data_IF_553000084691
#
_entry.id   IF_553000084691
#
_cell.length_a   1.000
_cell.length_b   1.000
_cell.length_c   1.000
_cell.angle_alpha   90.00
_cell.angle_beta   90.00
_cell.angle_gamma   90.00
#
_symmetry.space_group_name_H-M   'P 1'
#
loop_
_entity.id
_entity.type
_entity.pdbx_description
1 polymer ?
#
# COMPACT_ATOMS: atom_id res chain seq x y z
N UNK A 1 -16.09 -3.54 10.60
CA UNK A 1 -14.85 -4.04 10.33
C UNK A 1 -13.75 -3.21 10.98
N UNK A 2 -12.96 -4.19 11.27
CA UNK A 2 -11.63 -2.97 12.21
C UNK A 2 -10.17 -3.20 11.31
N UNK A 3 -9.60 -2.26 10.86
CA UNK A 3 -8.77 -2.05 10.60
C UNK A 3 -7.14 -2.23 11.41
N UNK A 4 -6.29 -2.46 11.48
CA UNK A 4 -4.95 -2.71 12.45
C UNK A 4 -4.05 -2.13 11.16
N UNK A 5 -3.37 -0.89 11.93
CA UNK A 5 -2.85 -0.02 10.86
C UNK A 5 -1.28 0.28 11.96
N UNK A 6 -0.74 0.72 11.58
CA UNK A 6 0.58 1.49 11.71
C UNK A 6 0.91 2.79 10.84
N UNK A 7 0.76 4.23 11.44
CA UNK A 7 1.77 5.47 10.16
C UNK A 7 3.01 5.12 9.77
N UNK A 8 2.82 5.71 8.65
CA UNK A 8 4.17 5.48 7.89
C UNK A 8 4.31 3.56 6.86
N UNK A 9 3.22 3.08 7.17
CA UNK A 9 3.27 1.67 7.06
C UNK A 9 2.37 1.02 5.58
N UNK A 10 2.70 -0.09 4.92
CA UNK A 10 1.51 -0.29 3.90
C UNK A 10 0.55 -0.81 3.92
N UNK A 11 -0.40 -0.39 5.62
CA UNK A 11 -1.62 -0.31 6.10
C UNK A 11 -2.43 0.54 5.80
N UNK A 12 -1.38 1.65 5.02
CA UNK A 12 -2.28 2.84 4.80
C UNK A 12 -3.08 2.66 3.03
N UNK A 13 -2.46 1.72 2.41
CA UNK A 13 -3.20 1.33 1.11
C UNK A 13 -4.48 0.64 1.52
N UNK A 14 -4.96 -0.13 2.45
CA UNK A 14 -6.38 -0.48 2.56
C UNK A 14 -7.14 0.22 3.52
N UNK A 15 -6.19 1.25 4.22
CA UNK A 15 -6.99 2.71 4.88
C UNK A 15 -7.46 3.07 3.46
N UNK A 16 -6.86 3.18 2.56
CA UNK A 16 -7.32 4.86 1.56
C UNK A 16 -8.50 3.89 0.88
N UNK A 17 -8.41 2.49 0.45
CA UNK A 17 -8.90 1.49 -0.08
C UNK A 17 -10.51 1.46 0.16
N UNK A 18 -10.81 1.61 2.07
CA UNK A 18 -11.51 1.59 2.61
C UNK A 18 -12.47 2.85 2.54
N UNK A 19 -12.10 3.55 2.42
CA UNK A 19 -12.25 5.57 2.22
C UNK A 19 -12.72 5.51 1.03
N UNK A 20 -12.03 4.81 0.36
CA UNK A 20 -12.63 5.42 -1.41
C UNK A 20 -13.93 4.48 -1.36
N UNK A 21 -14.41 3.37 -0.60
CA UNK A 21 -15.64 2.45 -1.13
C UNK A 21 -16.91 2.73 0.33
N UNK A 22 -16.21 4.18 0.75
CA UNK A 22 -16.92 4.43 2.07
C UNK A 22 -17.01 3.77 2.85
N UNK A 23 -16.93 2.44 3.27
CA UNK A 23 -17.17 1.25 4.21
C UNK A 23 -16.94 2.12 5.52
N UNK A 24 -17.94 1.38 6.25
CA UNK A 24 -17.92 1.93 7.94
C UNK A 24 -16.69 0.60 8.35
N UNK A 25 -15.59 1.76 9.12
CA UNK A 25 -14.78 0.63 9.57
C UNK A 25 -14.26 1.38 10.68
N UNK A 26 -13.55 0.96 11.85
CA UNK A 26 -12.84 1.04 13.15
C UNK A 26 -11.44 0.87 12.82
N UNK A 27 -10.43 2.66 13.10
CA UNK A 27 -9.24 2.34 12.77
C UNK A 27 -8.19 1.72 14.27
N UNK A 28 -7.42 0.75 14.05
CA UNK A 28 -7.04 0.31 15.72
C UNK A 28 -5.23 0.39 15.18
N UNK A 29 -4.62 1.81 16.07
CA UNK A 29 -3.55 1.47 16.17
C UNK A 29 -2.55 0.35 17.01
N UNK A 30 -1.64 0.27 16.01
CA UNK A 30 -0.47 -0.56 16.40
C UNK A 30 0.66 0.04 16.84
N UNK A 31 1.46 -0.63 17.61
CA UNK A 31 2.89 0.45 17.91
C UNK A 31 4.09 -1.10 16.90
N UNK A 32 4.77 -0.29 16.03
CA UNK A 32 5.15 -1.29 15.04
C UNK A 32 6.79 -1.57 15.66
N UNK A 33 6.84 -1.26 17.37
CA UNK A 33 7.89 -1.69 17.57
C UNK A 33 7.42 -2.49 18.92
N UNK A 34 6.46 -2.36 20.15
CA UNK A 34 6.00 -2.76 20.81
C UNK A 34 4.94 -4.16 20.48
N UNK A 35 4.48 -4.21 19.00
CA UNK A 35 3.69 -4.72 18.89
C UNK A 35 2.25 -4.96 19.80
N UNK A 36 2.15 -3.47 20.64
CA UNK A 36 0.95 -3.27 21.18
C UNK A 36 -0.31 -3.01 20.69
N UNK A 37 -1.55 -2.60 20.23
CA UNK A 37 -2.63 -1.95 19.93
C UNK A 37 -2.53 -0.85 20.80
N UNK A 38 -2.96 0.18 20.83
CA UNK A 38 -3.57 1.34 21.34
C UNK A 38 -4.08 1.10 23.01
N UNK A 39 -5.38 0.10 22.96
CA UNK A 39 -5.77 -0.65 24.04
C UNK A 39 -4.73 -1.40 25.03
N UNK A 40 -3.50 -1.36 25.03
CA UNK A 40 -2.38 -2.83 25.43
C UNK A 40 -2.59 -3.86 24.86
N UNK A 41 -3.68 -4.32 23.92
CA UNK A 41 -3.40 -6.06 23.47
C UNK A 41 -2.00 -6.20 22.53
N UNK A 42 -1.60 -7.41 22.73
CA UNK A 42 -0.81 -8.03 21.94
C UNK A 42 -0.85 -8.02 20.69
N UNK A 43 -0.40 -7.29 19.85
CA UNK A 43 -0.97 -7.73 18.12
C UNK A 43 -0.96 -8.85 17.65
N UNK A 44 -0.04 -9.80 17.99
CA UNK A 44 0.55 -11.04 17.54
C UNK A 44 -0.79 -12.13 18.44
N UNK A 45 -1.67 -11.93 19.05
CA UNK A 45 -2.73 -12.67 19.11
C UNK A 45 -3.73 -12.24 18.13
N UNK A 46 -3.80 -11.40 17.23
CA UNK A 46 -4.38 -11.43 15.97
C UNK A 46 -3.58 -11.40 14.97
N UNK A 47 -2.52 -11.31 14.29
CA UNK A 47 -1.97 -11.83 13.39
C UNK A 47 -0.21 -11.99 14.18
N UNK A 48 -0.56 -13.15 13.98
CA UNK A 48 1.12 -13.97 14.47
C UNK A 48 1.87 -13.65 14.10
N UNK A 49 1.82 -13.03 12.52
CA UNK A 49 2.79 -12.93 11.92
C UNK A 49 3.63 -10.90 12.50
N UNK A 50 3.07 -10.60 13.10
CA UNK A 50 3.23 -9.35 13.91
C UNK A 50 3.47 -8.11 12.36
N UNK A 51 2.58 -8.01 11.81
CA UNK A 51 2.95 -7.08 10.96
C UNK A 51 1.45 -6.78 10.46
N UNK A 52 1.34 -5.43 10.69
CA UNK A 52 0.34 -4.76 9.72
C UNK A 52 0.33 -4.64 8.24
N UNK A 53 -0.76 -4.46 7.63
CA UNK A 53 -1.97 -4.83 7.77
C UNK A 53 -2.63 -5.86 8.28
N UNK A 54 -3.35 -6.21 9.20
CA UNK A 54 -4.56 -6.60 9.24
C UNK A 54 -6.22 -6.31 9.12
N UNK A 55 -7.21 -6.77 8.66
CA UNK A 55 -8.50 -6.60 8.59
C UNK A 55 -9.12 -7.62 9.71
N UNK A 56 -10.02 -7.19 10.39
CA UNK A 56 -10.92 -8.00 11.12
C UNK A 56 -12.50 -7.53 10.77
N UNK A 57 -12.75 -8.84 10.53
CA UNK A 57 -14.31 -8.32 10.18
C UNK A 57 -15.39 -8.72 10.91
N UNK A 58 -16.43 -8.27 10.69
CA UNK A 58 -17.82 -8.32 11.89
C UNK A 58 -18.10 -9.46 12.23
N UNK A 59 -17.24 -10.95 12.05
CA UNK A 59 -17.69 -11.79 12.10
C UNK A 59 -16.28 -12.56 13.06
N UNK A 60 -15.36 -11.69 13.22
CA UNK A 60 -14.07 -12.30 14.16
C UNK A 60 -13.16 -12.45 13.03
N UNK A 61 -13.24 -13.03 11.74
CA UNK A 61 -12.27 -13.16 11.19
C UNK A 61 -11.30 -12.40 10.98
N UNK A 62 -9.95 -12.93 10.64
CA UNK A 62 -8.84 -12.12 10.37
C UNK A 62 -8.26 -12.09 8.79
N UNK A 63 -8.35 -11.30 8.04
CA UNK A 63 -7.59 -11.35 6.57
C UNK A 63 -6.38 -10.30 7.04
N UNK A 64 -5.08 -11.06 6.38
CA UNK A 64 -3.82 -10.11 6.09
C UNK A 64 -3.19 -10.39 4.75
N UNK A 65 -2.33 -9.54 4.28
CA UNK A 65 -1.12 -9.20 3.35
C UNK A 65 -2.46 -8.45 2.66
N UNK A 66 -1.78 -7.07 2.52
CA UNK A 66 -2.41 -5.70 2.26
C UNK A 66 -3.15 -6.39 0.69
N UNK A 67 -2.65 -7.12 -0.35
CA UNK A 67 -3.05 -7.04 -1.64
C UNK A 67 -4.02 -8.01 -1.63
N UNK A 68 -4.52 -8.85 -0.86
CA UNK A 68 -5.09 -9.85 -0.45
C UNK A 68 -6.48 -8.95 0.35
N UNK A 69 -6.25 -8.06 1.20
CA UNK A 69 -7.11 -7.09 2.08
C UNK A 69 -7.61 -6.48 0.83
N UNK A 70 -7.20 -5.42 -0.08
CA UNK A 70 -7.23 -4.63 -0.89
C UNK A 70 -8.71 -5.04 -2.15
N UNK A 71 -7.78 -6.66 -2.31
CA UNK A 71 -9.21 -7.10 -3.45
C UNK A 71 -10.13 -7.31 -3.21
N UNK A 72 -10.33 -8.01 -1.54
CA UNK A 72 -11.30 -8.28 -0.89
C UNK A 72 -12.42 -7.07 -0.82
N UNK A 73 -11.92 -5.80 -0.02
CA UNK A 73 -12.43 -4.88 0.20
C UNK A 73 -13.48 -4.67 -1.24
N UNK A 74 -12.35 -4.40 -2.68
CA UNK A 74 -13.08 -4.20 -3.48
C UNK A 74 -14.26 -4.89 -4.00
N UNK A 75 -14.18 -6.51 -3.87
CA UNK A 75 -15.32 -7.24 -4.46
C UNK A 75 -16.37 -7.05 -3.57
N UNK A 76 -16.41 -6.69 -1.95
CA UNK A 76 -17.61 -6.24 -1.57
C UNK A 76 -18.72 -4.81 -2.05
N UNK A 77 -17.49 -4.25 -2.81
CA UNK A 77 -18.73 -2.96 -3.71
C UNK A 77 -18.19 -2.95 -5.41
N UNK A 78 -18.20 -4.05 -5.97
CA UNK A 78 -18.15 -4.15 -7.73
C UNK A 78 -18.98 -3.31 -8.60
N UNK A 79 -19.59 -2.55 -7.95
CA UNK A 79 -20.06 -1.20 -8.73
C UNK A 79 -18.68 -0.34 -8.38
N UNK A 80 -18.28 0.02 -7.69
CA UNK A 80 -16.79 0.91 -7.36
C UNK A 80 -16.04 1.17 -8.79
N UNK A 81 -15.69 0.18 -9.40
CA UNK A 81 -15.01 -0.18 -10.24
C UNK A 81 -13.52 -0.16 -10.04
N UNK A 82 -13.03 -0.46 -8.21
CA UNK A 82 -11.73 -0.20 -7.90
C UNK A 82 -10.96 -1.60 -8.56
N UNK A 83 -12.09 -2.72 -8.87
CA UNK A 83 -11.33 -4.21 -9.29
C UNK A 83 -12.12 -4.16 -10.84
N UNK A 84 -11.48 -4.79 -11.58
CA UNK A 84 -12.01 -5.58 -12.59
C UNK A 84 -12.57 -6.95 -11.76
N UNK A 85 -14.18 -7.80 -12.42
CA UNK A 85 -14.94 -8.64 -12.22
C UNK A 85 -13.83 -9.68 -11.88
N UNK A 86 -14.06 -10.56 -10.94
CA UNK A 86 -13.29 -11.70 -10.31
C UNK A 86 -13.31 -12.77 -12.00
N UNK A 87 -12.08 -13.55 -11.70
CA UNK A 87 -12.27 -14.13 -13.19
C UNK A 87 -11.97 -13.83 -14.65
N UNK A 88 -11.92 -12.60 -14.67
CA UNK A 88 -12.21 -11.78 -16.15
C UNK A 88 -10.26 -11.61 -16.31
N UNK A 89 -9.73 -11.44 -17.19
CA UNK A 89 -8.23 -11.38 -17.79
C UNK A 89 -8.00 -9.34 -16.96
N UNK A 90 -9.09 -8.94 -17.20
CA UNK A 90 -8.27 -8.21 -16.38
C UNK A 90 -8.02 -7.69 -15.59
N UNK A 91 -8.75 -8.60 -14.15
CA UNK A 91 -8.32 -8.84 -12.83
C UNK A 91 -6.91 -9.58 -12.59
N UNK A 92 -6.70 -10.55 -13.72
CA UNK A 92 -5.64 -10.94 -13.80
C UNK A 92 -4.45 -9.78 -13.89
N UNK A 93 -4.37 -9.33 -15.19
CA UNK A 93 -3.87 -7.53 -15.35
C UNK A 93 -3.20 -6.94 -13.70
N UNK A 94 -4.43 -7.06 -12.94
CA UNK A 94 -4.60 -5.96 -12.15
C UNK A 94 -3.75 -7.11 -11.02
N UNK A 95 -3.71 -8.22 -10.85
CA UNK A 95 -3.43 -8.97 -9.80
C UNK A 95 -1.59 -9.30 -9.87
N UNK A 96 -1.48 -8.94 -11.22
CA UNK A 96 0.06 -8.77 -11.96
C UNK A 96 0.72 -7.34 -11.19
N UNK A 97 -0.12 -6.88 -11.53
CA UNK A 97 0.24 -5.21 -10.78
C UNK A 97 0.29 -5.05 -9.09
N UNK A 98 -0.52 -5.89 -8.68
CA UNK A 98 -0.18 -6.27 -6.67
C UNK A 98 0.62 -7.12 -6.91
N UNK A 99 1.32 -8.28 -7.91
CA UNK A 99 2.05 -8.99 -7.55
C UNK A 99 3.36 -8.00 -7.37
N UNK A 100 4.11 -7.48 -8.71
CA UNK A 100 5.16 -6.76 -8.78
C UNK A 100 5.22 -5.52 -7.99
N UNK A 101 4.16 -4.95 -7.49
CA UNK A 101 4.36 -4.19 -6.54
C UNK A 101 4.87 -4.78 -4.70
N UNK A 102 4.30 -5.96 -4.72
CA UNK A 102 4.58 -6.88 -3.50
C UNK A 102 6.02 -7.30 -3.39
N UNK A 103 6.52 -8.04 -4.73
CA UNK A 103 8.00 -8.88 -5.06
C UNK A 103 8.75 -7.89 -5.46
N UNK A 104 8.51 -6.53 -5.95
CA UNK A 104 9.50 -5.74 -6.41
C UNK A 104 9.93 -4.39 -6.00
N UNK A 105 8.78 -3.58 -5.45
CA UNK A 105 9.24 -2.69 -4.69
C UNK A 105 9.01 -2.65 -2.96
N UNK A 106 8.02 -3.43 -2.97
CA UNK A 106 7.59 -3.28 -1.09
C UNK A 106 8.62 -4.33 -0.69
N UNK A 107 9.17 -5.20 -1.11
CA UNK A 107 9.91 -6.71 -0.64
C UNK A 107 11.35 -5.65 -1.06
N UNK A 108 11.64 -5.21 -2.32
CA UNK A 108 12.77 -4.25 -2.57
C UNK A 108 13.34 -3.56 -1.52
N UNK A 109 12.40 -2.26 -1.12
CA UNK A 109 12.32 -0.66 -0.19
C UNK A 109 12.34 -1.64 1.29
N UNK A 110 11.64 -2.55 1.66
CA UNK A 110 11.85 -3.03 3.13
C UNK A 110 13.54 -3.30 3.34
N UNK A 111 14.25 -3.84 2.65
CA UNK A 111 15.70 -4.02 3.18
C UNK A 111 16.50 -2.47 2.97
N UNK A 112 16.00 -1.52 2.39
CA UNK A 112 16.41 -0.42 2.61
C UNK A 112 16.43 0.69 4.01
N UNK A 113 15.27 -0.08 4.97
CA UNK A 113 15.12 0.25 6.12
C UNK A 113 16.26 -0.39 7.32
N UNK A 114 17.01 -1.43 6.85
CA UNK A 114 18.03 -2.31 7.83
C UNK A 114 19.38 -1.61 7.82
N UNK A 115 19.31 -0.77 8.48
CA UNK A 115 20.34 0.02 8.80
C UNK A 115 21.65 -0.75 9.12
N UNK A 116 21.74 -1.98 10.05
CA UNK A 116 22.88 -2.77 9.75
C UNK A 116 23.54 -3.51 8.46
N UNK A 117 22.63 -3.86 7.48
CA UNK A 117 23.29 -3.64 6.36
C UNK A 117 24.52 -2.44 5.99
N UNK A 118 25.70 -3.50 5.35
CA UNK A 118 27.29 -2.51 4.43
C UNK A 118 26.42 -1.90 3.64
N UNK A 119 27.06 -0.70 3.02
CA UNK A 119 26.34 0.00 2.09
C UNK A 119 26.41 0.24 0.90
N UNK A 120 27.22 -0.73 0.47
CA UNK A 120 27.64 -1.65 -0.42
C UNK A 120 26.74 -2.84 -1.02
N UNK A 121 25.63 -3.59 0.52
CA UNK A 121 24.41 -4.21 -0.38
C UNK A 121 23.15 -3.24 -0.16
N UNK A 122 22.89 -2.14 0.98
CA UNK A 122 21.87 -1.01 0.20
C UNK A 122 21.88 -0.20 -0.76
N UNK A 123 23.70 -0.21 -1.55
CA UNK A 123 23.57 0.10 -2.70
C UNK A 123 23.11 -0.89 -3.67
N UNK A 124 23.45 -1.73 -4.02
CA UNK A 124 22.28 -2.84 -4.49
C UNK A 124 21.13 -2.86 -4.77
N UNK A 125 20.26 -2.60 -3.50
CA UNK A 125 18.96 -2.83 -3.54
C UNK A 125 18.57 -1.56 -3.79
N UNK A 126 19.24 -0.56 -3.22
CA UNK A 126 18.57 0.52 -4.16
C UNK A 126 18.64 0.63 -5.79
N UNK A 127 19.94 0.61 -6.65
CA UNK A 127 20.05 -0.14 -7.71
C UNK A 127 18.89 -0.88 -8.62
N UNK A 128 18.60 -1.42 -7.96
CA UNK A 128 17.37 -2.80 -8.13
C UNK A 128 16.25 -1.76 -8.17
N UNK A 129 16.00 -1.23 -7.01
CA UNK A 129 15.02 -0.48 -7.14
C UNK A 129 14.80 0.75 -8.06
N UNK A 130 16.03 1.30 -8.37
CA UNK A 130 15.52 2.43 -9.46
C UNK A 130 15.46 1.53 -10.65
N UNK A 131 15.91 0.32 -11.14
CA UNK A 131 15.82 -0.21 -12.20
C UNK A 131 13.99 -0.05 -12.32
N UNK A 132 13.03 -0.29 -11.28
CA UNK A 132 11.94 -0.69 -11.15
C UNK A 132 11.33 0.72 -11.71
N UNK A 133 11.55 1.59 -10.96
CA UNK A 133 11.41 2.77 -11.32
C UNK A 133 11.26 3.51 -12.76
N UNK A 134 12.23 2.89 -12.94
CA UNK A 134 12.61 3.29 -14.54
C UNK A 134 11.07 2.63 -15.06
N UNK A 135 10.88 1.53 -15.02
CA UNK A 135 10.19 0.60 -15.88
C UNK A 135 8.81 1.14 -15.43
N UNK A 136 8.62 1.93 -13.99
CA UNK A 136 7.16 2.54 -14.02
C UNK A 136 7.51 4.16 -14.67
N UNK A 137 8.18 4.36 -14.33
CA UNK A 137 8.36 5.95 -15.32
C UNK A 137 7.85 5.55 -16.53
N UNK A 138 8.39 4.97 -17.42
CA UNK A 138 8.16 4.52 -18.84
C UNK A 138 6.12 3.88 -19.16
N UNK A 139 5.58 3.43 -18.40
CA UNK A 139 4.90 2.80 -18.09
C UNK A 139 3.45 4.01 -17.64
N UNK A 140 3.56 4.85 -16.67
CA UNK A 140 2.95 5.54 -16.56
C UNK A 140 3.21 7.10 -17.56
N UNK A 141 3.64 6.89 -18.39
CA UNK A 141 4.13 8.45 -19.13
C UNK A 141 3.11 8.95 -20.11
N UNK A 142 2.26 7.49 -20.33
CA UNK A 142 1.06 8.03 -20.62
C UNK A 142 -0.06 7.39 -20.30
N UNK A 143 -0.61 7.27 -19.27
CA UNK A 143 -0.97 6.56 -18.54
C UNK A 143 -1.21 7.36 -17.33
N UNK A 144 -2.68 7.94 -16.57
CA UNK A 144 -3.13 8.27 -15.29
C UNK A 144 -3.08 7.34 -14.26
N UNK A 145 -3.15 6.15 -14.29
CA UNK A 145 -3.31 5.29 -13.18
C UNK A 145 -2.67 3.80 -13.67
N UNK A 146 -2.63 3.02 -13.02
CA UNK A 146 -1.31 1.64 -13.84
C UNK A 146 -2.39 1.02 -14.36
N UNK A 147 -3.68 0.38 -14.43
CA UNK A 147 -4.39 -0.07 -15.15
C UNK A 147 -4.55 0.51 -16.35
N UNK A 148 -4.31 1.94 -16.46
CA UNK A 148 -5.18 2.77 -17.56
C UNK A 148 -5.78 4.52 -17.25
N UNK A 149 -6.38 4.45 -17.36
CA UNK A 149 -7.23 5.43 -17.26
C UNK A 149 -8.24 5.31 -16.00
N UNK A 150 -8.64 4.37 -15.40
CA UNK A 150 -9.47 4.54 -13.96
C UNK A 150 -8.28 3.77 -12.82
N UNK A 151 -8.49 4.77 -11.80
CA UNK A 151 -8.26 4.23 -10.28
C UNK A 151 -8.57 2.89 -9.80
N UNK A 152 -7.51 2.31 -9.35
CA UNK A 152 -8.02 0.89 -8.89
C UNK A 152 -7.14 0.38 -7.61
N UNK A 153 -7.30 -0.17 -7.38
CA UNK A 153 -6.71 -1.08 -5.39
C UNK A 153 -5.33 -1.10 -5.60
N UNK A 154 -4.91 -1.69 -7.07
CA UNK A 154 -3.09 -1.21 -6.96
C UNK A 154 -2.24 0.21 -6.97
N UNK A 155 -3.01 1.41 -7.30
CA UNK A 155 -2.70 2.72 -7.19
C UNK A 155 -2.51 2.77 -5.70
N UNK A 156 -3.63 2.80 -4.53
CA UNK A 156 -3.28 2.95 -3.56
C UNK A 156 -2.04 2.16 -2.86
N UNK A 157 -1.67 1.48 -3.45
CA UNK A 157 -0.56 0.39 -2.85
C UNK A 157 0.67 0.54 -3.59
N UNK A 158 0.79 0.94 -4.54
CA UNK A 158 1.99 2.39 -5.13
C UNK A 158 2.33 3.28 -4.46
N UNK A 159 1.36 3.97 -4.47
CA UNK A 159 1.45 5.48 -3.51
C UNK A 159 1.77 5.17 -2.15
N UNK A 160 1.35 4.25 -1.73
CA UNK A 160 1.81 4.04 -0.24
C UNK A 160 3.38 3.48 -0.32
N UNK A 161 3.99 2.97 -0.85
CA UNK A 161 5.05 2.00 -0.88
C UNK A 161 6.46 3.13 -1.58
N UNK A 162 5.79 4.07 -2.59
CA UNK A 162 6.57 5.26 -3.10
C UNK A 162 6.74 6.48 -1.78
N UNK A 163 5.66 6.42 -1.39
CA UNK A 163 5.91 6.92 -0.02
C UNK A 163 6.72 7.19 1.32
N UNK A 164 7.45 5.40 0.78
CA UNK A 164 8.96 5.72 1.69
C UNK A 164 9.96 5.93 1.55
N UNK A 165 9.76 6.37 0.21
CA UNK A 165 11.22 7.23 -0.34
C UNK A 165 12.12 8.36 -0.02
N UNK A 166 11.06 9.05 0.98
CA UNK A 166 11.17 9.84 1.80
C UNK A 166 12.35 9.30 3.05
N UNK A 167 11.99 8.28 3.65
CA UNK A 167 13.31 7.18 4.66
C UNK A 167 14.40 7.10 3.64
N UNK A 168 14.64 6.70 2.51
CA UNK A 168 15.77 6.68 1.93
C UNK A 168 16.50 7.51 1.17
N UNK A 169 15.86 8.83 1.45
CA UNK A 169 16.66 10.53 0.55
C UNK A 169 16.88 10.17 -0.46
N UNK A 170 15.43 9.35 -1.62
CA UNK A 170 15.69 9.15 -2.85
C UNK A 170 14.60 9.83 -3.32
N UNK A 171 14.75 10.82 -3.96
CA UNK A 171 14.09 12.02 -4.53
C UNK A 171 13.35 11.17 -5.93
N UNK A 172 12.26 11.51 -6.38
CA UNK A 172 11.79 11.78 -7.54
C UNK A 172 11.39 12.16 -8.54
N UNK A 173 11.86 12.95 -8.48
CA UNK A 173 12.62 13.78 -9.55
C UNK A 173 13.12 13.60 -10.78
N UNK A 174 13.92 12.74 -10.72
CA UNK A 174 14.50 12.00 -11.77
C UNK A 174 13.66 11.00 -12.68
N UNK A 175 12.65 10.92 -12.09
CA UNK A 175 11.42 9.91 -12.63
C UNK A 175 9.86 10.65 -12.69
N UNK A 176 9.74 12.01 -13.61
CA UNK A 176 8.81 12.78 -13.34
C UNK A 176 7.31 12.39 -13.99
N UNK A 177 6.97 11.39 -14.57
CA UNK A 177 5.94 10.63 -14.81
C UNK A 177 5.48 9.70 -13.24
N UNK A 178 6.54 9.20 -12.61
CA UNK A 178 6.24 8.90 -11.14
C UNK A 178 5.96 9.74 -10.04
N UNK A 179 6.09 10.88 -10.62
CA UNK A 179 6.36 11.59 -9.65
C UNK A 179 4.47 12.71 -9.62
N UNK A 180 4.21 12.82 -10.93
CA UNK A 180 2.90 13.59 -11.03
C UNK A 180 1.81 12.37 -11.01
N UNK A 181 2.07 11.30 -11.30
CA UNK A 181 1.31 10.18 -10.66
C UNK A 181 1.56 10.18 -9.05
N UNK A 182 1.85 10.35 -8.47
CA UNK A 182 2.09 10.34 -7.04
C UNK A 182 1.07 11.56 -6.47
N UNK A 183 1.65 12.62 -7.39
CA UNK A 183 0.87 14.21 -6.94
C UNK A 183 -1.06 13.84 -7.30
N UNK A 184 -0.95 13.28 -8.54
CA UNK A 184 -2.27 12.66 -8.98
C UNK A 184 -3.33 11.98 -7.58
N UNK A 185 -2.35 10.48 -7.31
CA UNK A 185 -3.31 9.71 -6.28
C UNK A 185 -3.06 10.47 -4.72
N UNK A 186 -2.09 11.38 -4.50
CA UNK A 186 -2.36 12.46 -3.15
C UNK A 186 -3.22 12.89 -3.41
N UNK A 187 -3.75 14.02 -4.67
CA UNK A 187 -5.14 14.81 -4.54
C UNK A 187 -6.36 14.32 -4.64
N UNK A 188 -6.60 13.42 -4.01
CA UNK A 188 -7.70 11.77 -3.70
C UNK A 188 -8.18 12.43 -2.90
N UNK A 189 -9.41 13.04 -2.50
CA UNK A 189 -10.28 13.22 -1.33
C UNK A 189 -9.87 11.88 -0.07
N UNK A 190 -10.08 10.66 -0.48
CA UNK A 190 -9.89 9.50 0.24
C UNK A 190 -8.24 9.58 0.84
N UNK A 191 -7.62 9.62 -0.45
CA UNK A 191 -6.21 9.77 0.42
C UNK A 191 -5.96 10.76 1.25
N UNK A 192 -6.44 11.55 1.33
CA UNK A 192 -6.05 12.86 2.00
C UNK A 192 -6.85 12.35 3.41
N UNK A 193 -8.06 12.42 3.78
CA UNK A 193 -8.52 11.72 4.86
C UNK A 193 -7.80 10.69 5.59
N UNK A 194 -7.45 9.55 4.63
CA UNK A 194 -6.44 8.35 5.41
C UNK A 194 -5.41 8.68 6.02
N UNK A 195 -4.56 10.16 4.98
CA UNK A 195 -3.37 10.77 5.85
C UNK A 195 -3.43 11.29 7.26
N UNK A 196 -4.50 12.38 6.95
CA UNK A 196 -4.95 12.82 8.29
C UNK A 196 -5.53 12.05 9.27
N UNK A 197 -6.51 10.93 9.14
CA UNK A 197 -6.71 10.05 10.13
C UNK A 197 -5.46 9.33 10.93
N UNK A 198 -4.64 9.27 9.86
CA UNK A 198 -3.41 8.32 10.92
C UNK A 198 -1.83 9.49 11.54
N UNK A 199 -2.37 10.54 10.51
CA UNK A 199 -1.20 12.00 11.28
C UNK A 199 -1.76 12.21 12.76
N UNK A 200 -3.11 12.11 13.38
CA UNK A 200 -3.90 12.53 14.23
C UNK A 200 -3.81 11.84 15.30
N UNK A 201 -3.85 10.51 15.46
CA UNK A 201 -3.43 9.51 16.02
C UNK A 201 -2.37 9.44 16.83
#
# INVERSE_FOLDING_TARGET
>A
MKLYYAPDTCSLSPHIVLRELALEFELVKVDNRSKLTYDGRDFRLINPKGYVAALELDDGQILTEGPAIVQYLADLRPESGLAPPAGSWARVRLQEWLNFITSEIHAGSALLFNQALPDAVLSLFREKLFRRFDFLQDTLAEKAFLMGPSFSIADPYLFTVLGWCKFFSIELDRWPALLAYRANINARPAVQAALRAEATQ
#
